data_IF_140418554212
#
_entry.id   IF_140418554212
#
_cell.length_a   1.000
_cell.length_b   1.000
_cell.length_c   1.000
_cell.angle_alpha   90.00
_cell.angle_beta   90.00
_cell.angle_gamma   90.00
#
_symmetry.space_group_name_H-M   'P 1'
#
loop_
_entity.id
_entity.type
_entity.pdbx_description
1 polymer ?
#
# COMPACT_ATOMS: atom_id res chain seq x y z
N UNK A 1 -21.13 6.88 -1.24
CA UNK A 1 -19.56 6.72 -0.39
C UNK A 1 -19.16 7.12 -1.91
N UNK A 2 -18.11 7.99 -1.79
CA UNK A 2 -17.23 8.56 -3.39
C UNK A 2 -16.06 7.11 -3.24
N UNK A 3 -16.43 6.59 -4.21
CA UNK A 3 -15.38 5.43 -4.63
C UNK A 3 -13.53 6.19 -5.05
N UNK A 4 -13.19 6.81 -4.06
CA UNK A 4 -11.47 7.64 -4.21
C UNK A 4 -10.66 6.49 -5.36
N UNK A 5 -10.83 6.72 -6.90
CA UNK A 5 -9.90 5.84 -7.37
C UNK A 5 -8.04 6.03 -7.08
N UNK A 6 -7.96 4.49 -6.39
CA UNK A 6 -6.50 4.46 -5.92
C UNK A 6 -5.45 3.44 -6.69
N UNK A 7 -4.48 3.85 -6.82
CA UNK A 7 -3.65 2.94 -7.61
C UNK A 7 -2.70 2.38 -6.11
N UNK A 8 -2.42 0.93 -6.07
CA UNK A 8 -0.90 0.67 -5.18
C UNK A 8 0.11 0.09 -6.04
N UNK A 9 0.98 0.83 -5.27
CA UNK A 9 2.16 0.01 -5.87
C UNK A 9 3.15 -0.54 -4.85
N UNK A 10 3.84 -1.79 -5.34
CA UNK A 10 4.89 -2.17 -4.10
C UNK A 10 6.03 -1.68 -4.69
N UNK A 11 6.78 -1.11 -3.87
CA UNK A 11 8.54 -0.93 -4.99
C UNK A 11 9.28 -2.35 -3.57
N UNK A 12 9.25 -2.78 -2.85
CA UNK A 12 9.96 -3.67 -2.02
C UNK A 12 8.61 -4.52 -1.11
N UNK A 13 9.53 -6.00 -1.39
CA UNK A 13 9.00 -6.72 -0.13
C UNK A 13 10.74 -7.32 0.75
N UNK A 14 10.21 -7.03 2.19
CA UNK A 14 11.41 -8.06 2.38
C UNK A 14 10.76 -8.78 3.16
N UNK A 15 10.88 -10.33 2.88
CA UNK A 15 9.84 -11.56 3.64
C UNK A 15 11.28 -11.85 5.39
N UNK A 16 10.12 -11.85 6.15
CA UNK A 16 10.92 -13.10 7.81
C UNK A 16 9.92 -13.79 7.42
N UNK A 17 10.46 -15.14 8.83
CA UNK A 17 9.82 -15.91 9.25
C UNK A 17 8.37 -15.39 9.38
N UNK A 18 7.77 -14.32 10.25
CA UNK A 18 6.85 -13.74 11.23
C UNK A 18 6.09 -13.20 9.62
N UNK A 19 6.19 -11.73 8.93
CA UNK A 19 5.94 -10.93 8.27
C UNK A 19 6.78 -10.18 7.45
N UNK A 20 6.31 -9.64 6.07
CA UNK A 20 6.98 -9.13 5.06
C UNK A 20 6.73 -7.52 5.49
N UNK A 21 7.91 -7.07 5.74
CA UNK A 21 8.28 -5.53 5.18
C UNK A 21 7.79 -5.47 4.16
N UNK A 22 7.08 -4.34 3.60
CA UNK A 22 6.22 -3.88 2.23
C UNK A 22 6.71 -2.58 2.55
N UNK A 23 7.45 -1.90 1.27
CA UNK A 23 7.69 -0.59 0.59
C UNK A 23 6.84 -0.16 -0.21
N UNK A 24 6.11 0.91 -0.55
CA UNK A 24 5.24 1.22 -1.49
C UNK A 24 5.10 2.55 -1.45
N UNK A 25 4.05 2.86 -2.46
CA UNK A 25 3.38 3.88 -2.46
C UNK A 25 1.86 3.60 -3.47
N UNK A 26 1.03 4.50 -3.22
CA UNK A 26 -0.56 4.99 -3.66
C UNK A 26 -0.23 6.15 -4.27
N UNK A 27 -1.08 5.78 -5.51
CA UNK A 27 -1.57 7.43 -5.89
C UNK A 27 -3.16 7.58 -6.02
N UNK A 28 -3.37 8.44 -5.39
CA UNK A 28 -4.73 8.88 -5.31
C UNK A 28 -4.81 10.31 -5.51
N UNK A 29 -6.44 10.33 -6.54
CA UNK A 29 -5.82 12.20 -7.47
C UNK A 29 -4.84 12.42 -7.88
N UNK A 30 -3.89 11.45 -8.22
CA UNK A 30 -2.52 11.85 -8.86
C UNK A 30 -1.87 12.25 -8.31
N UNK A 31 -1.79 12.29 -6.77
CA UNK A 31 -0.88 12.32 -5.67
C UNK A 31 -0.42 10.97 -5.44
N UNK A 32 0.93 11.28 -5.44
CA UNK A 32 2.02 10.00 -5.01
C UNK A 32 2.09 10.08 -3.29
N UNK A 33 1.36 8.87 -2.64
CA UNK A 33 1.68 8.68 -1.01
C UNK A 33 2.34 7.90 -0.71
N UNK A 34 3.62 7.73 0.12
CA UNK A 34 4.77 6.81 0.41
C UNK A 34 4.09 6.16 1.54
N UNK A 35 3.86 4.46 1.88
CA UNK A 35 3.59 3.86 2.79
C UNK A 35 4.94 2.92 2.94
N UNK A 36 4.63 2.50 4.30
CA UNK A 36 5.45 1.02 4.80
C UNK A 36 4.18 0.32 5.15
N UNK A 37 3.99 -1.04 4.54
CA UNK A 37 2.92 -1.89 5.31
C UNK A 37 3.82 -3.22 6.05
N UNK A 38 3.25 -3.80 6.98
CA UNK A 38 3.37 -5.18 7.47
C UNK A 38 2.65 -5.99 7.06
N UNK A 39 2.74 -7.26 5.84
CA UNK A 39 1.98 -8.45 5.51
C UNK A 39 2.31 -8.99 6.98
N UNK A 40 1.39 -9.92 7.24
CA UNK A 40 1.56 -11.11 8.14
C UNK A 40 0.81 -12.64 7.77
N UNK A 41 2.20 -13.22 7.20
CA UNK A 41 2.19 -14.78 6.28
C UNK A 41 2.75 -14.33 4.80
N UNK A 42 1.76 -14.84 4.15
CA UNK A 42 2.45 -15.08 2.83
C UNK A 42 1.44 -13.49 2.03
N UNK A 43 2.51 -13.07 1.14
CA UNK A 43 1.65 -11.36 0.49
C UNK A 43 0.68 -11.93 -0.44
N UNK A 44 -0.44 -11.68 0.37
CA UNK A 44 -1.71 -12.21 -0.66
C UNK A 44 -2.83 -12.81 0.27
N UNK A 45 -2.75 -13.26 1.42
CA UNK A 45 -3.34 -13.64 2.53
C UNK A 45 -3.92 -13.14 3.05
N UNK A 46 -3.48 -12.68 4.73
CA UNK A 46 -4.17 -12.81 5.86
C UNK A 46 -3.43 -11.54 6.76
N UNK A 47 -4.20 -10.35 6.65
CA UNK A 47 -3.74 -9.57 7.21
C UNK A 47 -3.09 -8.37 7.09
N UNK A 48 -2.99 -7.34 5.92
CA UNK A 48 -1.65 -5.99 5.73
C UNK A 48 -2.10 -4.84 6.90
N UNK A 49 -1.13 -4.23 7.57
CA UNK A 49 -0.89 -3.15 7.84
C UNK A 49 -0.59 -2.10 7.33
N UNK A 50 -1.26 -1.22 6.81
CA UNK A 50 -0.26 0.22 6.29
C UNK A 50 0.18 1.62 7.12
N UNK A 51 0.85 2.36 7.04
CA UNK A 51 0.95 3.44 7.75
C UNK A 51 1.84 4.00 6.67
N UNK A 52 1.30 5.46 6.62
CA UNK A 52 2.05 6.41 6.45
C UNK A 52 2.35 7.84 6.82
N UNK A 53 3.25 8.47 6.81
CA UNK A 53 3.83 9.49 7.49
C UNK A 53 2.89 10.74 7.81
N UNK A 54 3.04 11.24 8.77
CA UNK A 54 1.66 12.46 10.03
C UNK A 54 1.63 13.35 8.34
N UNK A 55 2.86 13.84 7.85
CA UNK A 55 2.68 14.91 6.60
C UNK A 55 1.81 14.59 5.47
N UNK A 56 1.96 13.31 4.98
CA UNK A 56 0.82 12.39 3.93
C UNK A 56 -0.43 12.51 4.89
N UNK A 57 -1.04 12.49 6.12
CA UNK A 57 -2.07 12.18 6.66
C UNK A 57 -2.69 13.69 6.29
N UNK A 58 -2.00 15.05 6.95
CA UNK A 58 -2.25 15.98 6.70
C UNK A 58 -2.41 16.61 5.44
N UNK A 59 -1.91 16.28 4.30
CA UNK A 59 -1.80 16.39 2.71
C UNK A 59 -3.09 16.11 2.48
N UNK A 60 -3.40 14.67 2.57
CA UNK A 60 -4.39 14.14 2.63
C UNK A 60 -5.81 14.49 2.98
N UNK A 61 -5.99 15.16 4.31
CA UNK A 61 -7.36 16.02 4.76
C UNK A 61 -6.94 17.72 4.26
N UNK A 62 -6.55 17.87 3.89
CA UNK A 62 -6.19 19.20 2.88
C UNK A 62 -6.55 19.04 1.46
N UNK A 63 -6.48 18.03 1.30
CA UNK A 63 -7.30 17.43 -0.04
C UNK A 63 -8.82 16.88 -0.22
N UNK A 64 -9.19 17.13 1.16
CA UNK A 64 -10.59 16.71 1.58
C UNK A 64 -10.89 15.01 1.47
N UNK A 65 -9.96 14.40 1.47
CA UNK A 65 -9.92 12.67 1.56
C UNK A 65 -9.49 12.30 3.20
N UNK A 66 -10.29 11.63 3.45
CA UNK A 66 -10.13 11.36 4.94
C UNK A 66 -8.98 9.96 4.86
N UNK A 67 -7.93 10.03 5.58
CA UNK A 67 -6.58 9.10 5.67
C UNK A 67 -7.01 8.00 6.16
N UNK A 68 -8.31 8.03 6.84
CA UNK A 68 -8.12 6.56 7.74
C UNK A 68 -8.88 5.42 6.66
N UNK A 69 -10.28 5.93 6.24
CA UNK A 69 -11.04 5.65 5.00
C UNK A 69 -9.93 5.24 3.83
N UNK A 70 -9.04 5.90 3.13
CA UNK A 70 -8.24 5.47 2.26
C UNK A 70 -6.90 3.94 2.45
N UNK A 71 -6.41 4.11 3.88
CA UNK A 71 -5.35 3.56 4.20
C UNK A 71 -6.35 2.21 4.52
N UNK A 72 -7.50 2.06 4.53
CA UNK A 72 -8.47 0.71 5.22
C UNK A 72 -8.93 0.80 3.54
N UNK A 73 -9.01 1.06 2.54
CA UNK A 73 -9.24 0.63 0.71
C UNK A 73 -8.04 0.40 0.97
N UNK A 74 -6.37 1.10 0.75
CA UNK A 74 -5.73 0.53 0.17
C UNK A 74 -5.19 -1.17 1.01
N UNK A 75 -5.45 -0.98 2.27
CA UNK A 75 -5.03 -2.38 2.66
C UNK A 75 -6.10 -3.73 2.02
N UNK A 76 -7.70 -3.30 1.89
CA UNK A 76 -8.24 -4.30 1.09
C UNK A 76 -7.40 -4.50 0.21
N UNK A 77 -7.06 -3.67 -0.81
CA UNK A 77 -6.36 -3.89 -2.57
C UNK A 77 -5.39 -4.68 -1.99
N UNK A 78 -4.31 -4.14 -1.39
CA UNK A 78 -3.28 -5.71 -1.00
C UNK A 78 -3.76 -6.53 -0.36
N UNK A 79 -4.71 -7.04 0.82
CA UNK A 79 -4.85 -8.27 1.19
C UNK A 79 -5.75 -8.85 -0.37
N UNK A 80 -6.40 -8.04 -1.30
CA UNK A 80 -7.08 -8.94 -2.59
C UNK A 80 -5.58 -9.10 -3.77
N UNK A 81 -4.96 -8.74 -3.96
CA UNK A 81 -4.16 -8.74 -4.07
C UNK A 81 -4.18 -7.99 -5.97
N UNK A 82 -5.00 -6.57 -5.48
CA UNK A 82 -5.01 -5.91 -6.38
C UNK A 82 -3.87 -4.62 -6.34
N UNK A 83 -2.70 -5.31 -6.66
CA UNK A 83 -1.70 -3.78 -6.84
C UNK A 83 -0.64 -4.80 -7.42
N UNK A 84 0.56 -3.03 -7.60
CA UNK A 84 1.14 -3.56 -9.00
C UNK A 84 2.55 -3.60 -8.53
N UNK A 85 3.14 -4.51 -8.16
CA UNK A 85 4.52 -5.23 -8.20
C UNK A 85 5.45 -4.98 -8.41
N UNK A 86 6.94 -4.58 -8.58
CA UNK A 86 7.94 -4.43 -9.28
C UNK A 86 8.37 -5.37 -10.11
N UNK A 87 8.69 -4.99 -11.53
CA UNK A 87 8.57 -6.09 -12.77
C UNK A 87 10.05 -6.81 -12.04
N UNK A 88 10.13 -8.11 -11.63
CA UNK A 88 10.96 -9.08 -11.07
C UNK A 88 11.78 -9.46 -12.28
N UNK A 89 13.07 -8.89 -12.44
CA UNK A 89 14.06 -8.93 -13.18
C UNK A 89 14.53 -10.35 -13.22
N UNK A 90 13.91 -11.70 -13.82
CA UNK A 90 13.90 -13.00 -13.71
C UNK A 90 15.44 -12.79 -14.09
N UNK A 91 16.71 -13.25 -13.65
CA UNK A 91 17.65 -13.78 -14.49
C UNK A 91 17.30 -15.34 -14.44
N UNK A 92 16.50 -15.63 -15.25
CA UNK A 92 16.92 -16.76 -15.90
C UNK A 92 18.20 -16.61 -16.55
N UNK A 93 19.33 -17.30 -16.00
CA UNK A 93 20.36 -17.58 -16.47
C UNK A 93 20.77 -19.16 -16.38
#
# INVERSE_FOLDING_TARGET
>A
MNEQDVTVYVSSATPSAIASKVNGYFIVRGEKIKYKAIAFGRIGGHNVNVKIAKSNERKLRKMGIDPEELIIKVQRKMVVGDMIMPKIKNKME
#
